data_IF_728354249076
#
_entry.id   IF_728354249076
#
_cell.length_a   1.000
_cell.length_b   1.000
_cell.length_c   1.000
_cell.angle_alpha   90.00
_cell.angle_beta   90.00
_cell.angle_gamma   90.00
#
_symmetry.space_group_name_H-M   'P 1'
#
loop_
_entity.id
_entity.type
_entity.pdbx_description
1 polymer ?
#
# COMPACT_ATOMS: atom_id res chain seq x y z
N UNK A 1 -35.17 2.51 -18.71
CA UNK A 1 -34.37 2.70 -17.55
C UNK A 1 -33.50 1.59 -18.61
N UNK A 2 -31.90 1.70 -18.28
CA UNK A 2 -30.70 1.30 -18.52
C UNK A 2 -30.37 0.43 -16.93
N UNK A 3 -31.05 -0.60 -16.46
CA UNK A 3 -30.10 -1.68 -15.06
C UNK A 3 -28.75 -1.53 -15.97
N UNK A 4 -27.62 -1.18 -15.25
CA UNK A 4 -26.26 -1.50 -15.13
C UNK A 4 -25.90 -2.17 -13.83
N UNK A 5 -25.59 -3.84 -14.04
CA UNK A 5 -25.53 -4.67 -13.08
C UNK A 5 -24.86 -5.67 -13.81
N UNK A 6 -23.50 -5.74 -13.23
CA UNK A 6 -21.83 -6.30 -13.79
C UNK A 6 -21.70 -6.73 -12.38
N UNK A 7 -21.70 -8.58 -12.60
CA UNK A 7 -20.83 -9.23 -11.81
C UNK A 7 -20.08 -10.13 -12.24
N UNK A 8 -18.68 -10.55 -11.91
CA UNK A 8 -17.71 -10.98 -11.86
C UNK A 8 -17.20 -11.61 -11.00
N UNK A 9 -17.14 -12.83 -11.34
CA UNK A 9 -16.72 -14.07 -10.42
C UNK A 9 -14.88 -14.25 -10.35
N UNK A 10 -14.52 -14.23 -9.49
CA UNK A 10 -13.28 -14.60 -9.49
C UNK A 10 -13.22 -15.69 -8.46
N UNK A 11 -12.90 -16.89 -8.40
CA UNK A 11 -12.80 -17.86 -7.15
C UNK A 11 -13.67 -17.34 -6.04
N UNK A 12 -13.06 -17.80 -4.65
CA UNK A 12 -14.22 -17.17 -3.71
C UNK A 12 -14.15 -16.14 -3.45
N UNK A 13 -14.25 -15.11 -4.30
CA UNK A 13 -14.16 -13.64 -4.50
C UNK A 13 -15.51 -13.54 -5.58
N UNK A 14 -16.28 -12.89 -5.54
CA UNK A 14 -17.45 -12.15 -6.24
C UNK A 14 -17.28 -11.25 -6.28
N UNK A 15 -17.59 -9.92 -7.13
CA UNK A 15 -17.58 -9.03 -7.03
C UNK A 15 -19.21 -8.28 -7.97
N UNK A 16 -19.91 -7.41 -7.80
CA UNK A 16 -21.14 -7.04 -8.02
C UNK A 16 -21.07 -5.87 -8.08
N UNK A 17 -21.19 -4.84 -9.13
CA UNK A 17 -21.50 -3.60 -9.38
C UNK A 17 -22.89 -3.57 -10.23
N UNK A 18 -23.58 -2.53 -9.28
CA UNK A 18 -25.07 -2.00 -9.40
C UNK A 18 -25.26 -0.67 -9.63
N UNK A 19 -26.44 0.06 -10.15
CA UNK A 19 -26.93 1.15 -9.84
C UNK A 19 -26.99 1.88 -8.67
N UNK A 20 -26.88 1.05 -7.67
CA UNK A 20 -26.36 1.54 -6.10
C UNK A 20 -25.02 1.68 -5.67
N UNK A 21 -24.17 1.04 -6.61
CA UNK A 21 -22.63 0.77 -5.97
C UNK A 21 -22.59 -0.56 -5.98
N UNK A 22 -20.69 -0.56 -5.41
CA UNK A 22 -19.95 -1.60 -6.01
C UNK A 22 -19.97 -2.81 -4.67
N UNK A 23 -20.53 -4.02 -4.75
CA UNK A 23 -20.44 -5.06 -3.59
C UNK A 23 -19.58 -6.32 -3.84
N UNK A 24 -18.86 -6.44 -2.41
CA UNK A 24 -17.77 -7.39 -2.87
C UNK A 24 -18.16 -8.78 -1.76
N UNK A 25 -17.98 -10.18 -2.01
CA UNK A 25 -18.17 -10.82 -1.18
C UNK A 25 -16.73 -11.81 -1.37
N UNK A 26 -16.40 -12.10 0.13
CA UNK A 26 -14.96 -13.17 0.06
C UNK A 26 -15.35 -14.04 1.02
N UNK A 27 -15.31 -15.41 0.58
CA UNK A 27 -15.59 -16.56 1.58
C UNK A 27 -15.69 -17.98 0.82
N UNK A 28 -14.97 -18.54 1.20
CA UNK A 28 -15.28 -20.41 0.60
C UNK A 28 -15.34 -21.23 2.03
N UNK A 29 -16.42 -22.00 2.29
CA UNK A 29 -16.53 -22.92 3.41
C UNK A 29 -17.44 -22.50 4.47
N UNK A 30 -16.63 -22.52 5.67
CA UNK A 30 -17.52 -21.99 7.69
C UNK A 30 -17.33 -21.07 7.28
N UNK A 31 -16.92 -19.70 6.77
CA UNK A 31 -17.38 -18.55 6.94
C UNK A 31 -16.94 -17.60 5.53
N UNK A 32 -18.03 -16.89 5.42
CA UNK A 32 -18.06 -15.94 4.01
C UNK A 32 -18.71 -14.42 4.55
N UNK A 33 -17.74 -13.35 4.41
CA UNK A 33 -17.87 -12.25 4.32
C UNK A 33 -18.33 -11.66 3.64
N UNK A 34 -19.62 -10.82 3.03
CA UNK A 34 -19.90 -10.32 2.24
C UNK A 34 -20.41 -8.78 2.04
N UNK A 35 -19.55 -7.65 1.54
CA UNK A 35 -19.97 -6.40 1.70
C UNK A 35 -20.79 -5.92 0.77
N UNK A 36 -21.91 -5.57 0.71
CA UNK A 36 -22.82 -4.86 0.40
C UNK A 36 -22.96 -3.60 -0.50
N UNK A 37 -23.90 -3.33 -1.33
CA UNK A 37 -23.73 -1.71 -2.16
C UNK A 37 -23.71 -0.58 -0.89
N UNK A 38 -24.62 -1.25 0.09
CA UNK A 38 -25.30 -0.19 0.94
C UNK A 38 -24.35 0.11 2.45
N UNK A 39 -23.30 -0.32 1.92
CA UNK A 39 -22.05 -0.28 3.10
C UNK A 39 -21.85 -1.04 4.20
N UNK A 40 -23.05 -1.96 4.21
CA UNK A 40 -23.02 -2.95 4.74
C UNK A 40 -22.28 -4.30 4.93
N UNK A 41 -21.21 -4.68 6.13
CA UNK A 41 -20.67 -6.28 5.80
C UNK A 41 -21.03 -6.97 6.25
N UNK A 42 -21.43 -8.05 5.76
CA UNK A 42 -22.31 -9.55 6.73
C UNK A 42 -21.60 -10.51 6.87
N UNK A 43 -20.96 -10.67 7.83
CA UNK A 43 -20.21 -12.01 8.04
C UNK A 43 -21.24 -12.90 8.45
N UNK A 44 -20.89 -14.31 8.04
CA UNK A 44 -21.69 -15.49 8.17
C UNK A 44 -20.55 -16.34 8.24
N UNK A 45 -20.46 -17.36 9.62
CA UNK A 45 -19.83 -18.48 10.43
C UNK A 45 -20.91 -19.37 10.38
N UNK A 46 -20.68 -21.19 9.81
CA UNK A 46 -21.58 -21.78 9.98
C UNK A 46 -20.22 -22.64 10.21
N UNK A 47 -20.58 -23.80 11.64
CA UNK A 47 -20.03 -24.25 12.38
C UNK A 47 -20.41 -25.94 11.62
N UNK A 48 -19.46 -26.57 11.29
CA UNK A 48 -19.54 -27.62 10.15
C UNK A 48 -19.62 -28.91 10.94
N UNK A 49 -21.11 -29.60 10.94
CA UNK A 49 -21.64 -30.72 11.57
C UNK A 49 -22.53 -30.41 12.49
N UNK A 50 -23.09 -29.01 13.01
CA UNK A 50 -23.82 -28.65 14.10
C UNK A 50 -25.07 -27.72 13.95
N UNK A 51 -24.76 -27.94 12.26
CA UNK A 51 -26.23 -26.97 11.85
C UNK A 51 -26.34 -26.00 12.48
N UNK A 52 -25.58 -25.04 13.53
CA UNK A 52 -25.53 -23.46 13.71
C UNK A 52 -24.68 -22.88 12.80
N UNK A 53 -25.51 -21.83 12.45
CA UNK A 53 -25.53 -20.63 11.41
C UNK A 53 -25.61 -19.11 12.41
N UNK A 54 -23.96 -18.72 12.74
CA UNK A 54 -24.55 -16.95 13.66
C UNK A 54 -24.13 -16.48 12.05
N UNK A 55 -24.64 -14.93 11.90
CA UNK A 55 -24.98 -14.34 10.78
C UNK A 55 -24.86 -12.93 11.31
N UNK A 56 -23.91 -11.79 10.97
CA UNK A 56 -23.41 -10.68 12.00
C UNK A 56 -23.95 -9.74 10.86
N UNK A 57 -24.21 -8.49 10.67
CA UNK A 57 -23.97 -7.80 9.92
C UNK A 57 -23.36 -6.38 10.71
N UNK A 58 -22.17 -6.40 10.32
CA UNK A 58 -21.16 -5.44 10.89
C UNK A 58 -21.40 -3.92 10.68
N UNK A 59 -21.89 -3.01 10.55
CA UNK A 59 -21.69 -1.59 9.52
C UNK A 59 -23.30 -1.64 9.63
N UNK A 60 -24.64 -2.63 9.59
CA UNK A 60 -25.78 -1.95 9.91
C UNK A 60 -25.89 -1.23 11.50
N UNK A 61 -26.61 -0.55 11.42
CA UNK A 61 -26.44 0.42 12.90
C UNK A 61 -27.13 -0.48 13.49
N UNK A 62 -26.74 -1.17 14.51
CA UNK A 62 -27.06 -1.49 15.68
C UNK A 62 -27.86 -0.19 16.34
N UNK A 63 -29.63 -0.49 16.46
CA UNK A 63 -30.26 0.54 17.20
C UNK A 63 -29.63 -0.08 18.95
N UNK A 64 -28.24 0.60 19.33
CA UNK A 64 -27.65 0.61 20.82
C UNK A 64 -28.85 1.01 20.68
N UNK A 65 -29.31 0.86 22.43
CA UNK A 65 -30.00 1.54 23.16
C UNK A 65 -29.37 2.74 23.52
N UNK A 66 -29.32 3.81 23.84
CA UNK A 66 -28.65 5.13 24.16
C UNK A 66 -28.11 4.87 25.26
N UNK A 67 -26.72 4.70 25.03
CA UNK A 67 -25.06 4.49 25.77
C UNK A 67 -25.00 5.71 25.80
N UNK A 68 -25.17 5.86 27.06
CA UNK A 68 -25.02 6.90 27.96
C UNK A 68 -23.75 7.78 27.43
N UNK A 69 -23.98 9.26 26.48
CA UNK A 69 -23.40 10.26 26.34
C UNK A 69 -21.23 9.23 27.02
N UNK A 70 -20.91 9.11 25.85
CA UNK A 70 -19.49 8.57 26.24
C UNK A 70 -18.69 9.49 25.43
N UNK A 71 -18.04 10.49 26.51
CA UNK A 71 -17.62 11.51 26.78
C UNK A 71 -16.12 11.08 26.15
N UNK A 72 -15.84 11.92 25.03
CA UNK A 72 -14.53 11.39 24.91
C UNK A 72 -13.21 12.03 25.71
N UNK A 73 -12.69 10.66 25.98
CA UNK A 73 -11.28 10.32 26.69
C UNK A 73 -10.70 11.51 25.98
N UNK A 74 -10.83 12.78 26.43
CA UNK A 74 -9.44 13.83 25.45
C UNK A 74 -8.44 12.99 25.83
N UNK A 75 -8.04 12.62 26.92
CA UNK A 75 -6.34 11.91 27.15
C UNK A 75 -5.58 10.81 26.25
N UNK A 76 -7.06 9.80 26.10
CA UNK A 76 -7.09 8.56 25.14
C UNK A 76 -6.95 9.20 23.40
N UNK A 77 -8.29 10.14 23.33
CA UNK A 77 -7.77 10.72 21.82
C UNK A 77 -6.35 11.07 21.82
N UNK A 78 -5.86 12.43 22.57
CA UNK A 78 -4.49 12.65 22.78
C UNK A 78 -2.92 11.75 22.31
N UNK A 79 -3.34 10.63 23.59
CA UNK A 79 -2.49 9.56 23.22
C UNK A 79 -2.35 8.68 22.25
N UNK A 80 -4.05 8.61 21.66
CA UNK A 80 -4.10 7.71 19.82
C UNK A 80 -3.41 9.15 19.24
N UNK A 81 -3.65 10.09 18.48
CA UNK A 81 -3.04 10.81 18.02
C UNK A 81 -1.49 11.28 18.25
N UNK A 82 -0.61 10.68 19.31
CA UNK A 82 0.49 11.00 19.79
C UNK A 82 1.42 9.38 19.08
N UNK A 83 0.57 8.24 19.34
CA UNK A 83 1.09 7.39 18.92
C UNK A 83 0.91 7.28 17.33
N UNK A 84 -0.37 7.95 16.67
CA UNK A 84 -0.30 8.23 15.17
C UNK A 84 0.76 8.65 14.66
N UNK A 85 1.11 9.75 14.99
CA UNK A 85 2.05 10.69 15.26
C UNK A 85 3.95 10.16 15.33
N UNK A 86 3.68 9.56 16.13
CA UNK A 86 5.14 8.40 15.90
C UNK A 86 5.32 7.64 15.25
N UNK A 87 4.25 6.95 14.67
CA UNK A 87 4.43 5.99 13.68
C UNK A 87 4.43 6.65 12.20
N UNK A 88 3.95 8.28 12.02
CA UNK A 88 4.35 8.84 10.98
C UNK A 88 5.40 8.97 10.81
N UNK A 89 5.69 9.36 11.83
CA UNK A 89 7.46 10.16 12.25
C UNK A 89 8.61 8.94 11.56
N UNK A 90 8.46 7.62 12.23
CA UNK A 90 9.58 6.97 12.54
C UNK A 90 9.10 6.32 10.80
N UNK A 91 8.22 6.19 10.34
CA UNK A 91 7.97 5.61 8.67
C UNK A 91 8.08 6.69 7.86
N UNK A 92 7.79 8.40 8.10
CA UNK A 92 8.44 8.96 6.77
C UNK A 92 10.20 9.23 7.36
N UNK A 93 10.63 9.28 8.56
CA UNK A 93 11.93 9.14 8.44
C UNK A 93 12.77 8.31 7.97
N UNK A 94 12.18 6.97 7.99
CA UNK A 94 12.80 5.82 7.59
C UNK A 94 12.81 5.98 5.75
N UNK A 95 11.37 6.51 5.52
CA UNK A 95 11.09 6.82 3.94
C UNK A 95 12.25 7.68 3.15
N UNK A 96 12.43 9.03 4.02
CA UNK A 96 13.72 9.78 3.44
C UNK A 96 15.07 9.62 3.71
N UNK A 97 15.44 8.95 4.83
CA UNK A 97 16.49 8.35 4.96
C UNK A 97 16.49 7.37 3.98
N UNK A 98 16.16 6.46 3.78
CA UNK A 98 15.80 5.38 2.24
C UNK A 98 16.39 6.36 0.93
N UNK A 99 15.42 7.12 0.74
CA UNK A 99 15.27 7.89 -0.36
C UNK A 99 17.03 8.86 -0.26
N UNK A 100 17.63 9.93 0.76
CA UNK A 100 18.20 10.10 0.96
C UNK A 100 19.63 9.13 0.28
N UNK A 101 19.93 8.25 1.10
CA UNK A 101 20.73 6.90 0.53
C UNK A 101 20.90 6.36 -0.60
N UNK A 102 19.80 5.96 -1.33
CA UNK A 102 19.41 6.30 -2.93
C UNK A 102 20.18 7.06 -3.65
N UNK A 103 20.02 8.47 -3.22
CA UNK A 103 20.20 9.36 -4.25
C UNK A 103 22.13 9.62 -3.97
N UNK A 104 22.53 9.57 -2.84
CA UNK A 104 23.65 9.73 -2.60
C UNK A 104 24.47 8.55 -2.90
N UNK A 105 24.36 7.50 -3.09
CA UNK A 105 24.84 6.14 -3.66
C UNK A 105 25.01 6.48 -5.51
N UNK A 106 23.41 7.15 -5.34
CA UNK A 106 23.96 6.84 -6.98
C UNK A 106 24.20 8.12 -7.82
N UNK A 107 24.01 9.12 -7.24
CA UNK A 107 25.08 9.96 -7.00
C UNK A 107 26.70 9.94 -7.60
N UNK A 108 27.44 9.22 -6.53
CA UNK A 108 28.25 8.86 -6.29
C UNK A 108 29.23 7.75 -7.18
N UNK A 109 27.95 6.79 -7.75
CA UNK A 109 28.34 5.71 -8.81
C UNK A 109 28.75 6.81 -10.03
N UNK A 110 27.74 7.45 -10.38
CA UNK A 110 27.55 8.10 -11.62
C UNK A 110 28.44 9.12 -12.06
N UNK A 111 29.11 9.99 -11.03
CA UNK A 111 29.91 10.94 -10.64
C UNK A 111 31.64 9.95 -10.85
N UNK A 112 31.32 8.86 -9.99
CA UNK A 112 32.79 8.15 -10.25
C UNK A 112 32.92 7.47 -11.51
N UNK A 113 31.84 7.39 -12.49
CA UNK A 113 31.98 6.10 -13.65
C UNK A 113 32.12 7.41 -14.76
N UNK A 114 32.04 8.80 -14.25
CA UNK A 114 32.08 10.02 -15.27
C UNK A 114 33.58 10.51 -15.14
N UNK A 115 34.04 10.26 -14.12
CA UNK A 115 35.54 10.53 -13.64
C UNK A 115 36.15 9.58 -14.44
N UNK A 116 36.43 8.49 -13.81
CA UNK A 116 37.09 7.22 -14.71
C UNK A 116 37.01 7.43 -16.01
N UNK A 117 35.92 7.57 -16.70
CA UNK A 117 35.75 7.98 -18.36
C UNK A 117 36.88 9.25 -18.79
N UNK A 118 36.42 10.44 -18.09
CA UNK A 118 37.35 11.37 -18.18
C UNK A 118 39.12 11.01 -18.03
N UNK A 119 39.34 10.85 -16.73
CA UNK A 119 40.81 10.44 -16.66
C UNK A 119 41.27 8.98 -17.83
N UNK A 120 40.14 8.62 -18.29
CA UNK A 120 40.85 6.63 -19.55
C UNK A 120 40.91 7.85 -20.83
N UNK A 121 39.86 8.83 -21.02
CA UNK A 121 40.24 9.34 -21.96
C UNK A 121 41.52 10.31 -22.16
N UNK A 122 41.61 11.18 -21.54
CA UNK A 122 42.86 11.89 -20.87
C UNK A 122 43.94 11.38 -21.10
N UNK A 123 44.47 10.17 -20.38
CA UNK A 123 45.49 9.41 -20.65
C UNK A 123 45.88 8.32 -22.39
N UNK A 124 44.63 8.04 -22.56
CA UNK A 124 45.11 7.76 -24.15
C UNK A 124 45.10 8.98 -24.89
N UNK A 125 44.46 10.24 -24.62
CA UNK A 125 45.23 11.47 -25.46
C UNK A 125 46.65 11.76 -25.37
N UNK A 126 46.75 11.43 -24.07
CA UNK A 126 48.30 12.25 -23.86
C UNK A 126 49.48 11.10 -24.38
N UNK A 127 49.03 9.39 -24.20
CA UNK A 127 49.85 8.32 -25.13
C UNK A 127 49.72 8.55 -26.66
N UNK A 128 48.75 8.94 -27.27
CA UNK A 128 48.46 9.47 -28.84
C UNK A 128 49.48 10.33 -28.95
N UNK A 129 49.96 11.41 -28.59
CA UNK A 129 50.48 12.70 -28.46
C UNK A 129 51.79 11.97 -28.45
N UNK A 130 52.69 11.55 -27.10
CA UNK A 130 53.70 10.79 -26.74
C UNK A 130 54.48 10.13 -28.40
N UNK A 131 52.95 9.25 -28.67
CA UNK A 131 53.60 8.58 -29.86
C UNK A 131 53.45 8.69 -31.16
N UNK A 132 52.68 9.75 -31.23
CA UNK A 132 52.34 10.78 -32.63
C UNK A 132 54.45 11.16 -32.52
N UNK A 133 54.55 11.89 -31.97
CA UNK A 133 56.07 13.05 -31.49
C UNK A 133 56.95 11.74 -31.67
N UNK A 134 56.86 10.41 -30.97
CA UNK A 134 58.16 9.63 -31.09
C UNK A 134 58.07 8.73 -32.92
N UNK A 135 57.10 9.08 -33.31
CA UNK A 135 57.32 8.92 -35.00
C UNK A 135 57.57 9.37 -36.31
N UNK A 136 57.77 11.21 -35.87
CA UNK A 136 57.71 11.95 -36.25
C UNK A 136 59.31 12.05 -36.62
N UNK A 137 60.07 11.45 -36.18
CA UNK A 137 61.63 11.74 -36.32
C UNK A 137 62.03 10.25 -37.09
#
# INVERSE_FOLDING_TARGET
>A
MVQYRKSKKFGPFRITASGSGISYSVGSGPMRVTRRADGRVQRTVSIPGTGIRDTRIVGGSQRRAPAASAQPDIAAQLLKLALLSLVLFVFGGFILSVVTTSVAVGFGVVGGLLLAAWAGLGGYVVTLIVRRHKMGK
#
